data_IF_211478340164
#
_entry.id   IF_211478340164
#
_cell.length_a   1.000
_cell.length_b   1.000
_cell.length_c   1.000
_cell.angle_alpha   90.00
_cell.angle_beta   90.00
_cell.angle_gamma   90.00
#
_symmetry.space_group_name_H-M   'P 1'
#
loop_
_entity.id
_entity.type
_entity.pdbx_description
1 polymer ?
#
# COMPACT_ATOMS: atom_id res chain seq x y z
N UNK A 1 34.84 -4.42 53.29
CA UNK A 1 33.13 -4.42 53.59
C UNK A 1 32.88 -3.03 52.85
N UNK A 2 33.35 -2.96 52.03
CA UNK A 2 33.03 -1.51 51.26
C UNK A 2 31.47 -1.43 50.10
N UNK A 3 31.06 -0.22 50.71
CA UNK A 3 29.75 0.46 49.99
C UNK A 3 29.65 0.20 48.52
N UNK A 4 29.18 -0.14 47.78
CA UNK A 4 28.62 -0.18 46.17
C UNK A 4 27.57 0.87 46.36
N UNK A 5 27.77 2.19 46.14
CA UNK A 5 26.96 3.41 45.63
C UNK A 5 26.16 2.85 44.31
N UNK A 6 24.79 2.90 44.89
CA UNK A 6 24.11 3.59 43.24
C UNK A 6 24.66 4.29 42.73
N UNK A 7 24.76 3.86 41.43
CA UNK A 7 25.26 4.65 40.28
C UNK A 7 23.38 5.53 39.94
N UNK A 8 23.32 6.60 39.94
CA UNK A 8 21.68 6.94 39.46
C UNK A 8 22.48 7.07 37.71
N UNK A 9 21.75 5.75 36.91
CA UNK A 9 21.69 6.10 35.69
C UNK A 9 20.62 7.32 35.10
N UNK A 10 21.09 7.97 34.74
CA UNK A 10 20.38 9.24 34.06
C UNK A 10 19.48 8.38 32.85
N UNK A 11 18.15 8.26 33.28
CA UNK A 11 17.39 8.64 31.78
C UNK A 11 17.52 9.48 30.97
N UNK A 12 18.61 9.22 29.98
CA UNK A 12 18.53 10.11 29.25
C UNK A 12 17.09 9.54 28.34
N UNK A 13 15.78 10.80 28.60
CA UNK A 13 14.60 10.93 27.84
C UNK A 13 15.24 11.33 26.49
N UNK A 14 14.83 9.81 25.59
CA UNK A 14 15.10 10.25 24.18
C UNK A 14 14.00 11.46 23.60
N UNK A 15 14.42 12.53 23.23
CA UNK A 15 13.17 13.09 23.13
C UNK A 15 12.40 12.43 21.66
N UNK A 16 12.03 11.63 21.44
CA UNK A 16 11.16 10.84 20.16
C UNK A 16 10.99 12.28 19.26
N UNK A 17 12.18 12.35 18.52
CA UNK A 17 12.28 12.66 17.01
C UNK A 17 10.59 12.44 16.36
N UNK A 18 9.95 13.70 16.40
CA UNK A 18 8.55 13.69 16.11
C UNK A 18 8.58 12.80 14.48
N UNK A 19 8.18 12.41 13.58
CA UNK A 19 8.47 12.41 12.16
C UNK A 19 7.02 12.97 11.87
N UNK A 20 6.96 13.88 11.02
CA UNK A 20 7.55 13.81 10.03
C UNK A 20 8.41 15.68 10.69
N UNK A 21 9.64 15.80 10.70
CA UNK A 21 10.50 17.17 11.49
C UNK A 21 9.77 18.76 10.70
N UNK A 22 9.96 19.65 11.40
CA UNK A 22 9.45 20.89 10.88
C UNK A 22 10.58 20.87 9.60
N UNK A 23 11.84 20.94 9.69
CA UNK A 23 12.97 20.74 8.53
C UNK A 23 12.50 20.24 7.43
N UNK A 24 12.07 18.71 7.53
CA UNK A 24 11.55 17.94 6.87
C UNK A 24 10.25 18.81 5.80
N UNK A 25 9.11 18.60 6.63
CA UNK A 25 8.17 19.12 6.16
C UNK A 25 8.43 20.62 5.16
N UNK A 26 9.43 21.83 5.51
CA UNK A 26 9.85 23.24 5.39
C UNK A 26 10.85 22.54 3.18
N UNK A 27 11.23 21.32 3.59
CA UNK A 27 11.51 20.62 2.31
C UNK A 27 10.25 20.08 1.73
N UNK A 28 9.76 19.34 2.25
CA UNK A 28 8.68 19.13 1.32
C UNK A 28 7.73 19.90 0.34
N UNK A 29 7.46 20.96 1.29
CA UNK A 29 6.73 21.97 0.43
C UNK A 29 7.47 22.52 -0.85
N UNK A 30 8.25 22.14 -0.82
CA UNK A 30 9.56 22.53 -1.98
C UNK A 30 9.57 21.71 -2.79
N UNK A 31 8.94 20.33 -2.79
CA UNK A 31 9.67 19.49 -3.94
C UNK A 31 8.14 18.30 -4.57
N UNK A 32 7.07 18.58 -3.36
CA UNK A 32 5.78 18.15 -3.34
C UNK A 32 5.63 17.91 -5.23
N UNK A 33 5.69 19.25 -5.89
CA UNK A 33 5.30 19.39 -7.02
C UNK A 33 5.62 18.10 -7.83
N UNK A 34 7.14 17.55 -7.69
CA UNK A 34 7.45 16.71 -8.34
C UNK A 34 6.87 15.31 -8.50
N UNK A 35 6.20 15.45 -7.10
CA UNK A 35 5.96 13.82 -6.20
C UNK A 35 4.49 13.70 -7.01
N UNK A 36 4.18 13.60 -8.17
CA UNK A 36 2.69 13.43 -8.70
C UNK A 36 2.37 12.68 -9.88
N UNK A 37 1.46 11.36 -9.22
CA UNK A 37 1.23 10.96 -10.60
C UNK A 37 1.35 11.16 -12.10
N UNK A 38 1.79 10.24 -12.99
CA UNK A 38 1.95 11.01 -14.38
C UNK A 38 0.38 11.14 -14.97
N UNK A 39 -0.33 10.34 -14.43
CA UNK A 39 -1.76 10.18 -14.63
C UNK A 39 -3.10 10.76 -13.51
N UNK A 40 -4.24 11.02 -14.56
CA UNK A 40 -5.36 11.24 -13.23
C UNK A 40 -6.28 10.13 -13.01
N UNK A 41 -5.76 9.32 -12.34
CA UNK A 41 -6.76 8.63 -11.49
C UNK A 41 -8.25 8.35 -12.06
N UNK A 42 -8.39 9.56 -11.29
CA UNK A 42 -10.01 9.35 -11.60
C UNK A 42 -10.53 9.42 -12.96
N UNK A 43 -9.50 10.03 -13.86
CA UNK A 43 -10.42 10.07 -15.66
C UNK A 43 -10.04 8.68 -15.77
N UNK A 44 -8.60 7.52 -15.37
CA UNK A 44 -8.58 6.23 -15.84
C UNK A 44 -9.36 5.46 -15.22
N UNK A 45 -9.65 5.32 -13.72
CA UNK A 45 -11.08 4.87 -13.58
C UNK A 45 -12.45 4.94 -14.11
N UNK A 46 -12.41 5.75 -14.66
CA UNK A 46 -13.97 6.24 -15.42
C UNK A 46 -13.88 5.46 -16.36
N UNK A 47 -12.36 5.13 -17.42
CA UNK A 47 -12.44 4.60 -18.65
C UNK A 47 -13.14 2.95 -18.47
N UNK A 48 -13.01 2.41 -19.99
CA UNK A 48 -13.24 0.79 -20.01
C UNK A 48 -12.84 0.23 -21.14
N UNK A 49 -11.70 1.60 -21.69
CA UNK A 49 -10.62 1.53 -23.19
C UNK A 49 -9.69 2.09 -23.06
N UNK A 50 -8.38 2.17 -22.49
CA UNK A 50 -7.49 2.66 -23.10
C UNK A 50 -6.19 2.07 -23.93
N UNK A 51 -5.21 2.71 -24.58
CA UNK A 51 -4.20 2.44 -25.47
C UNK A 51 -4.64 0.92 -25.66
N UNK A 52 -5.57 1.03 -27.05
CA UNK A 52 -6.34 -0.50 -27.29
C UNK A 52 -6.29 -1.35 -26.52
N UNK A 53 -6.48 -1.20 -24.86
CA UNK A 53 -6.46 -2.55 -23.90
C UNK A 53 -7.94 -2.26 -23.04
N UNK A 54 -9.13 -3.26 -22.82
CA UNK A 54 -9.73 -3.21 -22.53
C UNK A 54 -9.24 -2.78 -20.55
N UNK A 55 -10.37 -2.64 -19.93
CA UNK A 55 -9.95 -2.02 -18.52
C UNK A 55 -11.45 -2.26 -17.97
N UNK A 56 -11.20 -2.90 -16.48
CA UNK A 56 -12.55 -3.26 -15.52
C UNK A 56 -12.17 -2.62 -14.32
N UNK A 57 -13.39 -2.44 -13.65
CA UNK A 57 -12.91 -2.37 -12.01
C UNK A 57 -13.29 -3.87 -11.40
N UNK A 58 -12.25 -4.23 -10.28
CA UNK A 58 -12.35 -5.62 -9.68
C UNK A 58 -12.64 -4.88 -8.30
N UNK A 59 -13.89 -5.26 -7.73
CA UNK A 59 -14.03 -4.65 -6.30
C UNK A 59 -13.26 -6.41 -5.19
N UNK A 60 -12.85 -5.67 -4.39
CA UNK A 60 -12.20 -6.71 -3.38
C UNK A 60 -12.33 -6.63 -1.56
N UNK A 61 -13.78 -6.05 -1.79
CA UNK A 61 -14.57 -5.76 -1.05
C UNK A 61 -13.78 -4.48 0.05
N UNK A 62 -13.62 -4.45 1.09
CA UNK A 62 -13.54 -3.53 2.26
C UNK A 62 -12.28 -3.53 2.79
N UNK A 63 -11.95 -2.37 2.92
CA UNK A 63 -10.56 -2.28 4.21
C UNK A 63 -10.93 -1.37 5.17
N UNK A 64 -10.70 -1.65 6.46
CA UNK A 64 -10.71 -0.87 8.13
C UNK A 64 -9.60 -0.36 8.43
N UNK A 65 -9.80 0.72 8.57
CA UNK A 65 -8.95 2.28 9.03
C UNK A 65 -9.53 2.78 10.44
N UNK A 66 -9.18 1.79 11.46
CA UNK A 66 -9.82 2.48 12.75
C UNK A 66 -8.98 3.77 13.40
N UNK A 67 -7.68 3.92 12.98
CA UNK A 67 -6.95 5.02 13.54
C UNK A 67 -6.61 6.37 12.45
N UNK A 68 -7.06 6.04 11.27
CA UNK A 68 -6.11 6.65 9.98
C UNK A 68 -4.99 6.89 9.38
N UNK A 69 -4.79 6.07 10.37
CA UNK A 69 -2.90 6.19 10.17
C UNK A 69 -2.64 4.59 9.51
N UNK A 70 -2.31 4.98 8.03
CA UNK A 70 -2.39 3.84 7.04
C UNK A 70 -0.55 3.85 6.37
N UNK A 71 -0.87 2.01 6.18
CA UNK A 71 0.85 2.31 5.31
C UNK A 71 0.36 0.75 4.20
N UNK A 72 1.64 1.55 3.42
CA UNK A 72 0.93 0.35 1.96
C UNK A 72 2.56 -0.58 1.94
N UNK A 73 2.71 -1.77 2.20
CA UNK A 73 3.99 -2.69 1.99
C UNK A 73 3.57 -3.75 1.34
N UNK A 74 4.55 -4.40 1.08
CA UNK A 74 5.11 -6.39 0.88
C UNK A 74 4.88 -6.86 2.17
N UNK A 75 2.99 -7.71 2.49
CA UNK A 75 2.69 -7.92 3.56
C UNK A 75 3.86 -9.08 4.04
N UNK A 76 4.40 -9.81 3.20
CA UNK A 76 5.26 -10.57 3.45
C UNK A 76 6.23 -10.65 3.71
N UNK A 77 7.45 -9.66 3.34
CA UNK A 77 8.73 -9.29 3.65
C UNK A 77 8.81 -8.02 4.47
N UNK A 78 7.89 -7.10 4.03
CA UNK A 78 8.13 -5.94 4.54
C UNK A 78 7.24 -5.05 5.31
N UNK A 79 6.97 -5.96 6.74
CA UNK A 79 5.29 -5.78 6.93
C UNK A 79 5.98 -6.10 8.64
N UNK A 80 6.24 -5.36 9.20
CA UNK A 80 7.00 -5.35 10.70
C UNK A 80 6.12 -3.74 11.28
N UNK A 81 6.26 -4.30 12.66
CA UNK A 81 5.48 -3.25 14.12
C UNK A 81 6.34 -2.15 13.82
N UNK A 82 7.75 -2.03 13.50
CA UNK A 82 8.53 -0.96 13.24
C UNK A 82 8.40 0.15 11.96
N UNK A 83 7.88 -0.57 10.94
CA UNK A 83 6.95 0.52 9.59
C UNK A 83 6.46 1.57 9.94
N UNK A 84 6.29 2.59 9.85
CA UNK A 84 5.69 3.94 10.16
C UNK A 84 5.05 4.02 9.20
N UNK A 85 3.57 4.49 9.40
CA UNK A 85 2.26 4.96 8.49
C UNK A 85 3.07 6.04 7.52
N UNK A 86 2.40 6.48 7.10
CA UNK A 86 2.99 7.43 6.24
C UNK A 86 2.31 8.94 7.37
N UNK A 87 2.64 10.31 6.75
CA UNK A 87 2.68 11.07 7.77
C UNK A 87 1.04 11.96 7.49
N UNK A 88 0.43 11.83 6.44
CA UNK A 88 -0.78 12.33 6.15
C UNK A 88 -1.86 10.93 6.73
N UNK A 89 -3.12 12.23 7.07
CA UNK A 89 -4.33 10.94 8.21
C UNK A 89 -5.05 10.73 6.72
N UNK A 90 -5.76 9.32 7.07
CA UNK A 90 -7.32 9.66 6.25
C UNK A 90 -8.19 9.46 7.02
N UNK A 91 -9.43 9.82 6.53
CA UNK A 91 -10.76 9.03 7.29
C UNK A 91 -10.68 8.00 8.07
N UNK A 92 -11.46 7.95 9.14
CA UNK A 92 -11.55 6.65 9.49
C UNK A 92 -12.88 5.87 9.75
N UNK A 93 -12.57 4.41 9.15
CA UNK A 93 -13.92 3.80 8.62
C UNK A 93 -13.45 2.52 8.12
N UNK A 94 -14.66 2.15 7.61
CA UNK A 94 -14.75 1.15 6.40
C UNK A 94 -14.57 1.58 5.17
N UNK A 95 -13.61 1.27 3.97
CA UNK A 95 -13.74 1.84 2.54
C UNK A 95 -13.65 1.10 1.70
N UNK A 96 -14.45 0.53 0.35
CA UNK A 96 -14.37 0.09 -0.82
C UNK A 96 -12.83 0.11 -1.50
N UNK A 97 -12.51 -1.42 -1.00
CA UNK A 97 -11.06 -1.70 -1.95
C UNK A 97 -11.27 -1.85 -3.41
N UNK A 98 -10.83 -1.24 -4.62
CA UNK A 98 -11.03 -1.36 -5.94
C UNK A 98 -9.48 -1.20 -6.29
N UNK A 99 -9.60 -2.56 -7.54
CA UNK A 99 -8.06 -2.85 -8.60
C UNK A 99 -8.79 -2.05 -9.73
N UNK A 100 -7.99 -1.56 -10.72
CA UNK A 100 -7.90 -1.38 -11.89
C UNK A 100 -7.22 -2.23 -12.38
N UNK A 101 -8.16 -3.39 -13.67
CA UNK A 101 -7.32 -4.23 -13.87
C UNK A 101 -7.58 -3.91 -15.62
N UNK A 102 -6.59 -4.73 -16.72
CA UNK A 102 -6.00 -4.64 -17.70
C UNK A 102 -6.18 -5.72 -18.44
N UNK A 103 -7.17 -5.62 -19.29
CA UNK A 103 -6.69 -7.13 -20.15
C UNK A 103 -5.80 -6.89 -21.12
N UNK A 104 -4.46 -7.15 -20.96
CA UNK A 104 -3.28 -7.52 -21.77
C UNK A 104 -2.92 -8.21 -23.08
N UNK A 105 -3.47 -9.73 -23.07
CA UNK A 105 -4.13 -10.18 -23.95
C UNK A 105 -5.54 -11.17 -24.03
N UNK A 106 -5.84 -12.16 -24.70
CA UNK A 106 -7.37 -13.43 -24.31
C UNK A 106 -6.78 -13.87 -23.16
N UNK A 107 -7.44 -13.51 -21.86
CA UNK A 107 -7.57 -14.03 -20.80
C UNK A 107 -5.91 -13.47 -19.63
N UNK A 108 -5.43 -12.67 -20.48
CA UNK A 108 -4.04 -12.18 -19.45
C UNK A 108 -4.43 -11.18 -18.93
N UNK A 109 -4.63 -10.87 -17.50
CA UNK A 109 -5.03 -9.50 -16.99
C UNK A 109 -4.12 -9.15 -16.05
N UNK A 110 -4.14 -7.91 -15.62
CA UNK A 110 -2.76 -7.27 -14.94
C UNK A 110 -3.32 -6.43 -14.01
N UNK A 111 -3.12 -6.34 -12.60
CA UNK A 111 -4.04 -4.96 -11.97
C UNK A 111 -3.01 -3.69 -12.34
N UNK A 112 -3.30 -3.17 -12.45
CA UNK A 112 -2.31 -1.67 -12.95
C UNK A 112 -2.64 -0.61 -12.19
N UNK A 113 -3.50 -0.80 -11.21
CA UNK A 113 -3.25 0.33 -9.65
C UNK A 113 -4.60 -0.47 -8.58
N UNK A 114 -4.41 -0.01 -7.04
CA UNK A 114 -5.33 -0.21 -5.96
C UNK A 114 -5.79 0.86 -5.72
N UNK A 115 -7.07 1.72 -5.65
CA UNK A 115 -7.82 2.41 -5.41
C UNK A 115 -8.81 2.10 -3.67
N UNK A 116 -8.67 3.07 -2.97
CA UNK A 116 -9.63 3.21 -1.70
C UNK A 116 -10.41 4.47 -1.40
N UNK A 117 -11.16 4.81 -1.78
CA UNK A 117 -11.99 6.35 -1.73
C UNK A 117 -12.70 5.92 -0.17
N UNK A 118 -12.64 7.27 -0.07
CA UNK A 118 -13.28 7.78 1.26
C UNK A 118 -14.41 8.73 1.20
N UNK A 119 -14.71 9.14 0.38
CA UNK A 119 -15.50 9.35 -0.16
C UNK A 119 -16.14 9.78 -1.64
N UNK A 120 -17.10 10.26 -1.98
CA UNK A 120 -17.74 10.13 -3.40
C UNK A 120 -17.45 12.19 -3.99
N UNK A 121 -16.35 12.12 -3.31
CA UNK A 121 -15.90 13.45 -3.85
C UNK A 121 -14.42 12.82 -4.89
N UNK A 122 -14.20 13.84 -6.04
CA UNK A 122 -13.51 14.02 -6.54
C UNK A 122 -11.91 13.94 -6.32
N UNK A 123 -10.79 13.72 -6.62
CA UNK A 123 -9.70 14.07 -6.37
C UNK A 123 -9.44 15.20 -7.16
N UNK A 124 -9.07 16.25 -7.34
CA UNK A 124 -8.60 17.34 -8.04
C UNK A 124 -7.03 17.56 -8.01
N UNK A 125 -5.99 17.09 -7.15
CA UNK A 125 -4.57 16.99 -6.96
C UNK A 125 -4.40 15.53 -6.22
N UNK A 126 -3.14 15.12 -6.67
CA UNK A 126 -2.50 14.20 -5.99
C UNK A 126 -1.41 14.49 -5.73
N UNK A 127 -0.50 13.98 -4.13
CA UNK A 127 0.75 13.72 -3.62
C UNK A 127 1.42 12.40 -3.69
N UNK A 128 2.55 12.44 -3.80
CA UNK A 128 2.79 11.18 -3.23
C UNK A 128 2.82 10.48 -1.89
N UNK A 129 2.31 9.49 -1.30
CA UNK A 129 2.24 9.34 0.15
C UNK A 129 3.82 8.29 0.84
N UNK A 130 4.44 9.96 1.36
CA UNK A 130 5.18 9.78 2.26
C UNK A 130 5.79 9.32 3.59
N UNK A 131 6.57 9.05 4.28
CA UNK A 131 6.84 8.51 6.16
C UNK A 131 6.88 10.01 6.91
N UNK A 132 7.89 10.50 6.25
CA UNK A 132 7.97 11.84 6.67
C UNK A 132 9.57 12.17 7.17
N UNK A 133 9.85 10.87 6.63
CA UNK A 133 11.94 10.73 6.84
C UNK A 133 12.70 10.47 5.81
N UNK A 134 12.04 10.33 4.26
CA UNK A 134 12.63 10.41 3.02
C UNK A 134 13.77 11.21 2.82
N UNK A 135 15.21 10.91 2.45
CA UNK A 135 15.95 12.51 2.11
C UNK A 135 15.33 13.12 0.59
N UNK A 136 15.39 14.42 0.69
CA UNK A 136 14.29 15.12 0.06
C UNK A 136 15.42 16.32 -0.48
N UNK A 137 16.87 15.71 -0.11
CA UNK A 137 18.05 16.96 -0.49
C UNK A 137 18.57 16.65 -2.07
N UNK A 138 17.86 15.20 -2.52
CA UNK A 138 18.27 15.20 -3.92
C UNK A 138 17.80 15.80 -4.94
N UNK A 139 18.01 16.09 -6.36
CA UNK A 139 17.37 16.46 -7.11
C UNK A 139 16.33 15.77 -7.77
N UNK A 140 15.17 16.25 -7.10
CA UNK A 140 13.84 15.29 -7.89
C UNK A 140 13.54 16.10 -9.36
N UNK A 141 13.25 14.88 -10.20
CA UNK A 141 12.80 15.27 -11.48
C UNK A 141 11.26 14.95 -11.93
N UNK A 142 10.30 15.24 -12.67
CA UNK A 142 9.66 14.62 -12.96
C UNK A 142 9.29 13.29 -13.28
N UNK A 143 8.48 12.45 -12.55
CA UNK A 143 8.49 11.34 -12.50
C UNK A 143 9.35 9.97 -11.73
N UNK A 144 9.80 11.01 -10.90
CA UNK A 144 10.21 10.46 -9.51
C UNK A 144 9.91 10.25 -8.85
N UNK A 145 9.62 8.93 -7.82
CA UNK A 145 8.84 9.00 -6.51
C UNK A 145 9.54 7.74 -5.52
N UNK A 146 9.56 7.80 -4.22
CA UNK A 146 9.90 7.01 -2.94
C UNK A 146 9.21 5.68 -3.10
N UNK A 147 8.16 5.56 -3.09
CA UNK A 147 7.44 4.52 -3.02
C UNK A 147 7.74 3.04 -1.92
N UNK A 148 6.98 2.28 -2.28
CA UNK A 148 7.65 0.47 -1.20
C UNK A 148 8.10 -0.42 -2.62
N UNK A 149 9.24 -0.87 -1.31
CA UNK A 149 9.28 -1.85 -2.53
C UNK A 149 8.31 -3.57 -1.91
N UNK A 150 8.24 -3.83 -3.10
CA UNK A 150 7.34 -5.58 -3.18
C UNK A 150 8.59 -6.73 -4.01
N UNK A 151 8.53 -7.74 -3.06
CA UNK A 151 9.59 -8.74 -2.85
C UNK A 151 9.03 -10.01 -3.28
N UNK A 152 7.55 -10.06 -3.06
CA UNK A 152 6.79 -11.17 -2.66
C UNK A 152 5.90 -10.87 -4.34
N UNK A 153 6.40 -9.83 -5.27
CA UNK A 153 5.11 -9.85 -5.99
C UNK A 153 3.76 -9.03 -5.38
N UNK A 154 3.57 -8.25 -4.10
CA UNK A 154 2.43 -8.10 -3.55
C UNK A 154 2.16 -6.72 -2.91
N UNK A 155 1.46 -6.14 -2.93
CA UNK A 155 0.60 -4.92 -1.89
C UNK A 155 -0.18 -5.30 -0.99
N UNK A 156 -0.17 -4.55 -0.04
CA UNK A 156 -1.06 -4.66 1.42
C UNK A 156 -1.28 -3.01 1.68
N UNK A 157 -2.49 -2.52 2.02
CA UNK A 157 -2.90 -1.38 2.34
C UNK A 157 -3.62 -1.21 3.65
N UNK A 158 -3.32 -1.22 4.96
CA UNK A 158 -3.90 -1.32 5.71
C UNK A 158 -3.96 -0.09 6.89
N UNK A 159 -4.65 -0.07 8.27
CA UNK A 159 -3.61 0.96 9.33
C UNK A 159 -3.37 -0.02 10.02
N UNK A 160 -2.84 1.07 10.80
CA UNK A 160 -1.38 0.61 12.03
C UNK A 160 -1.91 -0.63 12.81
N UNK A 161 -3.50 -0.20 13.46
CA UNK A 161 -3.66 -1.00 14.50
C UNK A 161 -4.15 -2.79 13.59
N UNK A 162 -4.09 -2.64 12.19
CA UNK A 162 -4.46 -3.53 11.30
C UNK A 162 -3.11 -4.36 11.38
N UNK A 163 -1.61 -3.66 10.96
CA UNK A 163 -0.18 -4.19 11.11
C UNK A 163 0.10 -4.78 12.06
N UNK A 164 -0.35 -4.38 13.50
CA UNK A 164 0.24 -4.87 15.30
C UNK A 164 -1.15 -6.20 15.15
N UNK A 165 -2.16 -6.20 14.69
CA UNK A 165 -2.80 -7.45 15.29
C UNK A 165 -2.22 -8.23 14.18
N UNK A 166 -1.72 -8.14 12.46
CA UNK A 166 -1.25 -9.15 11.76
C UNK A 166 0.32 -9.35 12.23
N UNK A 167 1.05 -8.62 12.67
CA UNK A 167 2.08 -8.76 13.31
C UNK A 167 2.01 -10.36 14.46
N UNK A 168 0.80 -9.77 15.19
CA UNK A 168 0.67 -10.76 16.45
C UNK A 168 -0.19 -12.05 16.09
N UNK A 169 -0.48 -12.35 14.72
CA UNK A 169 -1.24 -13.17 13.98
C UNK A 169 -0.11 -13.88 13.38
N UNK A 170 0.70 -13.25 12.98
CA UNK A 170 1.99 -13.82 12.66
C UNK A 170 2.56 -14.71 13.03
N UNK A 171 3.26 -14.20 14.12
CA UNK A 171 4.36 -14.69 15.53
C UNK A 171 3.62 -15.65 16.37
N UNK A 172 2.15 -15.38 15.92
CA UNK A 172 1.89 -16.74 16.93
C UNK A 172 1.43 -18.12 16.06
N UNK A 173 1.60 -17.84 14.86
CA UNK A 173 1.01 -18.61 13.57
C UNK A 173 2.34 -19.25 13.75
N UNK A 174 3.55 -19.00 13.43
CA UNK A 174 5.34 -19.69 13.31
C UNK A 174 5.41 -20.01 14.63
N UNK A 175 4.89 -19.79 15.72
CA UNK A 175 5.08 -20.24 17.21
C UNK A 175 4.37 -21.76 17.27
N UNK A 176 2.90 -21.84 16.35
CA UNK A 176 2.14 -23.07 16.54
C UNK A 176 2.45 -23.70 14.86
N UNK A 177 3.40 -23.40 14.05
CA UNK A 177 3.64 -24.15 13.02
C UNK A 177 5.01 -24.42 12.80
N UNK A 178 6.25 -24.77 13.52
CA UNK A 178 7.70 -24.28 13.72
C UNK A 178 8.27 -25.10 12.22
N UNK A 179 7.95 -26.43 11.92
CA UNK A 179 8.21 -26.74 10.67
C UNK A 179 7.86 -26.15 9.65
N UNK A 180 6.68 -25.18 9.18
CA UNK A 180 6.73 -24.28 8.46
C UNK A 180 7.81 -23.43 8.13
N UNK A 181 8.49 -23.19 7.22
CA UNK A 181 10.09 -22.24 7.05
C UNK A 181 9.30 -20.83 6.78
N UNK A 182 8.00 -20.74 5.66
CA UNK A 182 7.37 -19.39 5.45
C UNK A 182 5.67 -19.77 5.30
N UNK A 183 5.42 -18.63 5.62
CA UNK A 183 3.87 -18.52 5.93
C UNK A 183 3.04 -18.93 5.22
N UNK A 184 3.57 -18.26 3.51
CA UNK A 184 3.24 -18.31 2.34
C UNK A 184 2.56 -19.83 2.23
N UNK A 185 3.54 -20.47 1.87
CA UNK A 185 2.93 -21.88 1.67
C UNK A 185 2.17 -22.88 2.89
N UNK A 186 2.28 -22.45 4.14
CA UNK A 186 1.53 -23.18 5.22
C UNK A 186 0.27 -22.71 5.15
N UNK A 187 0.30 -21.41 4.95
CA UNK A 187 -1.16 -20.58 4.89
C UNK A 187 -1.82 -20.03 3.77
N UNK A 188 -0.87 -19.25 3.16
CA UNK A 188 -1.84 -18.33 2.27
C UNK A 188 -1.29 -18.68 0.86
N UNK A 189 -1.20 -19.33 0.25
CA UNK A 189 -1.58 -20.30 -0.89
C UNK A 189 -2.68 -20.97 -0.68
N UNK A 190 -2.99 -21.68 0.24
CA UNK A 190 -4.86 -22.10 0.28
C UNK A 190 -5.95 -20.91 0.17
N UNK A 191 -5.00 -20.38 0.76
CA UNK A 191 -6.32 -19.10 0.98
C UNK A 191 -6.27 -18.01 -0.47
N UNK A 192 -5.33 -17.95 -1.36
CA UNK A 192 -5.35 -17.47 -2.42
C UNK A 192 -5.96 -18.61 -3.73
N UNK A 193 -5.68 -19.71 -3.62
CA UNK A 193 -6.38 -20.63 -4.30
C UNK A 193 -7.55 -20.85 -4.19
N UNK A 194 -8.37 -20.01 -2.84
CA UNK A 194 -9.90 -20.13 -2.37
C UNK A 194 -10.51 -19.41 -2.91
N UNK A 195 -9.82 -18.16 -3.16
CA UNK A 195 -9.80 -16.95 -3.62
C UNK A 195 -10.17 -17.03 -5.01
N UNK A 196 -8.95 -17.54 -5.82
CA UNK A 196 -9.77 -17.72 -7.18
C UNK A 196 -10.75 -18.30 -7.32
N UNK A 197 -10.75 -19.54 -6.36
CA UNK A 197 -12.18 -20.28 -6.62
C UNK A 197 -13.54 -19.93 -6.91
N UNK A 198 -13.57 -19.07 -5.57
CA UNK A 198 -14.99 -17.93 -5.09
C UNK A 198 -15.27 -17.16 -6.01
N UNK A 199 -13.82 -16.50 -6.61
CA UNK A 199 -14.21 -15.07 -7.47
C UNK A 199 -12.98 -15.37 -8.64
N UNK A 200 -13.05 -16.08 -9.47
CA UNK A 200 -12.12 -16.22 -10.68
C UNK A 200 -11.58 -15.08 -11.66
N UNK A 201 -12.91 -14.07 -11.47
CA UNK A 201 -12.59 -13.41 -12.48
C UNK A 201 -11.30 -12.46 -12.55
N UNK A 202 -10.62 -11.65 -13.74
CA UNK A 202 -9.54 -11.13 -13.49
C UNK A 202 -8.53 -12.01 -12.46
N UNK A 203 -8.22 -13.54 -12.19
CA UNK A 203 -7.10 -14.18 -11.50
C UNK A 203 -6.73 -15.56 -12.61
N UNK A 204 -5.46 -15.20 -12.60
CA UNK A 204 -5.20 -16.32 -12.95
C UNK A 204 -5.19 -17.48 -11.82
N UNK A 205 -4.90 -19.10 -12.36
CA UNK A 205 -4.77 -20.14 -11.29
C UNK A 205 -4.18 -19.90 -10.18
N UNK A 206 -4.15 -20.42 -9.15
CA UNK A 206 -3.46 -19.78 -7.26
C UNK A 206 -3.72 -18.97 -7.25
N UNK A 207 -4.57 -18.20 -8.01
CA UNK A 207 -4.64 -16.45 -7.44
C UNK A 207 -3.83 -15.32 -7.41
N UNK A 208 -4.86 -14.36 -7.45
CA UNK A 208 -3.63 -12.90 -7.63
C UNK A 208 -4.02 -12.12 -6.80
N UNK A 209 -5.36 -12.52 -5.85
CA UNK A 209 -5.58 -11.39 -4.14
C UNK A 209 -6.53 -12.36 -3.23
N UNK A 210 -6.18 -11.74 -2.14
CA UNK A 210 -6.86 -12.07 -0.93
C UNK A 210 -7.47 -11.30 0.27
N UNK A 211 -8.20 -11.37 0.49
CA UNK A 211 -8.90 -10.13 1.54
C UNK A 211 -8.81 -10.84 2.64
N UNK A 212 -7.39 -11.43 3.63
CA UNK A 212 -7.51 -12.14 4.81
C UNK A 212 -7.71 -11.59 5.62
N UNK A 213 -8.89 -12.07 6.31
CA UNK A 213 -9.62 -11.86 7.63
C UNK A 213 -8.43 -12.21 8.62
N UNK A 214 -7.94 -11.39 9.50
CA UNK A 214 -6.95 -11.63 10.67
C UNK A 214 -8.42 -12.67 11.76
N UNK A 215 -7.98 -13.72 12.80
CA UNK A 215 -8.53 -14.13 13.61
C UNK A 215 -8.59 -13.86 14.71
N UNK A 216 -10.33 -13.52 14.71
CA UNK A 216 -10.96 -13.33 16.02
C UNK A 216 -10.76 -12.10 15.74
N UNK A 217 -10.90 -11.31 14.96
CA UNK A 217 -10.56 -10.04 14.54
C UNK A 217 -11.69 -9.46 13.69
N UNK A 218 -11.62 -8.23 13.80
CA UNK A 218 -13.25 -7.31 12.41
C UNK A 218 -11.92 -7.27 11.51
N UNK A 219 -10.54 -7.02 11.56
CA UNK A 219 -9.78 -6.60 10.82
C UNK A 219 -9.29 -7.49 9.62
N UNK A 220 -8.72 -6.78 8.06
CA UNK A 220 -8.14 -7.89 7.76
C UNK A 220 -7.09 -6.86 6.38
N UNK A 221 -6.00 -7.76 6.28
CA UNK A 221 -5.32 -7.66 5.43
C UNK A 221 -5.31 -8.12 3.93
N UNK A 222 -5.56 -7.26 2.83
CA UNK A 222 -5.82 -7.79 1.59
C UNK A 222 -4.05 -7.59 1.44
N UNK A 223 -3.74 -8.99 0.24
CA UNK A 223 -2.73 -9.02 -0.43
C UNK A 223 -2.48 -9.20 -1.97
N UNK A 224 -2.33 -8.23 -2.52
CA UNK A 224 -2.79 -7.96 -3.82
C UNK A 224 -1.68 -8.26 -4.69
N UNK A 225 -1.91 -8.95 -5.85
CA UNK A 225 -0.31 -8.99 -7.11
C UNK A 225 0.14 -7.55 -7.16
N UNK A 226 0.52 -6.93 -7.48
CA UNK A 226 1.57 -5.63 -7.78
C UNK A 226 1.97 -6.09 -9.11
N UNK A 227 0.92 -5.60 -9.86
CA UNK A 227 1.37 -5.79 -11.36
C UNK A 227 2.06 -6.72 -12.28
N UNK A 228 3.16 -6.52 -12.53
CA UNK A 228 4.26 -7.43 -12.92
C UNK A 228 4.96 -7.99 -11.91
N UNK A 229 4.97 -7.96 -10.91
CA UNK A 229 5.55 -8.35 -9.80
C UNK A 229 6.40 -7.73 -8.52
N UNK A 230 7.55 -8.04 -8.74
CA UNK A 230 8.49 -7.33 -7.70
C UNK A 230 8.71 -6.06 -8.33
N UNK A 231 9.08 -5.35 -7.44
CA UNK A 231 9.02 -4.42 -7.93
C UNK A 231 9.25 -2.80 -6.79
N UNK A 232 9.41 -1.37 -7.31
CA UNK A 232 9.18 -0.05 -6.66
C UNK A 232 7.62 0.54 -7.26
N UNK A 233 6.46 0.79 -6.24
CA UNK A 233 5.17 1.19 -6.56
C UNK A 233 5.26 2.28 -5.52
N UNK A 234 4.97 3.05 -6.36
CA UNK A 234 4.43 4.90 -5.59
C UNK A 234 3.10 4.60 -5.01
N UNK A 235 2.96 5.44 -4.26
CA UNK A 235 1.35 5.49 -3.65
C UNK A 235 1.05 6.88 -3.54
N UNK A 236 -0.27 7.38 -4.00
CA UNK A 236 -0.68 8.83 -4.02
C UNK A 236 -2.03 9.35 -2.85
N UNK A 237 -2.31 9.87 -2.20
CA UNK A 237 -3.17 10.38 -2.08
C UNK A 237 -4.00 11.31 -2.99
N UNK A 238 -4.89 11.32 -2.96
CA UNK A 238 -6.27 11.96 -3.99
C UNK A 238 -6.55 12.84 -2.99
N UNK A 239 -6.68 14.59 -3.35
CA UNK A 239 -7.44 15.67 -2.50
C UNK A 239 -8.17 16.28 -3.58
N UNK A 240 -9.45 16.34 -2.56
CA UNK A 240 -10.39 17.23 -3.32
C UNK A 240 -10.67 18.65 -3.48
N UNK A 241 -11.65 19.69 -3.86
CA UNK A 241 -11.23 20.89 -4.16
C UNK A 241 -11.48 21.20 -3.01
N UNK A 242 -11.37 21.17 -1.58
CA UNK A 242 -11.23 21.65 -0.31
C UNK A 242 -9.83 21.48 0.42
N UNK A 243 -8.97 20.08 -0.23
CA UNK A 243 -7.62 19.87 -0.05
C UNK A 243 -7.70 18.90 1.02
N UNK A 244 -9.02 18.03 1.07
CA UNK A 244 -9.05 16.85 1.72
C UNK A 244 -8.91 15.84 1.02
N UNK A 245 -8.62 15.00 2.07
CA UNK A 245 -8.14 13.65 1.43
C UNK A 245 -9.33 12.56 1.09
N UNK A 246 -9.77 12.61 -0.33
CA UNK A 246 -10.68 11.91 -0.47
C UNK A 246 -10.48 10.39 -1.26
N UNK A 247 -9.41 10.24 -1.67
CA UNK A 247 -8.79 8.58 -1.88
C UNK A 247 -7.26 8.25 -1.56
N UNK A 248 -6.50 7.26 -1.71
CA UNK A 248 -5.65 6.93 -1.84
C UNK A 248 -5.16 5.88 -2.87
N UNK A 249 -4.53 6.08 -3.78
CA UNK A 249 -4.19 4.74 -4.99
C UNK A 249 -2.67 4.54 -4.86
N UNK A 250 -2.85 3.19 -5.20
CA UNK A 250 -1.17 2.15 -5.50
C UNK A 250 -1.11 2.47 -6.77
N UNK A 251 0.02 2.45 -7.53
CA UNK A 251 0.27 2.66 -8.57
C UNK A 251 1.20 1.81 -8.89
N UNK A 252 0.74 0.50 -9.57
CA UNK A 252 1.65 -0.84 -9.99
C UNK A 252 2.15 -0.54 -11.33
N UNK A 253 1.80 0.05 -12.33
CA UNK A 253 2.22 0.77 -13.75
C UNK A 253 1.58 1.71 -14.32
N UNK A 254 2.29 2.88 -15.38
CA UNK A 254 1.58 3.26 -15.91
C UNK A 254 1.13 3.02 -17.64
N UNK A 255 -0.39 3.19 -17.74
CA UNK A 255 -1.13 2.73 -18.97
C UNK A 255 -0.23 2.54 -20.53
N UNK A 256 0.06 4.40 -20.04
CA UNK A 256 0.64 5.22 -21.60
C UNK A 256 1.99 4.58 -21.33
N UNK A 257 3.00 4.61 -20.94
CA UNK A 257 4.46 3.82 -20.40
C UNK A 257 4.29 2.35 -20.95
N UNK A 258 3.79 2.04 -20.97
CA UNK A 258 3.31 0.17 -20.93
C UNK A 258 3.01 0.11 -22.23
N UNK A 259 1.57 0.82 -22.51
CA UNK A 259 0.82 0.22 -23.90
C UNK A 259 1.11 1.26 -25.27
N UNK A 260 1.13 2.73 -24.63
CA UNK A 260 0.81 3.84 -25.87
C UNK A 260 2.00 3.99 -26.53
N UNK A 261 2.76 3.32 -26.69
CA UNK A 261 4.22 3.21 -28.04
C UNK A 261 3.13 2.25 -28.96
N UNK A 262 3.59 3.71 -29.95
CA UNK A 262 2.85 2.67 -31.08
C UNK A 262 3.87 2.30 -31.78
N UNK A 263 4.40 0.68 -32.09
CA UNK A 263 5.12 -0.22 -33.24
C UNK A 263 5.04 0.49 -33.86
N UNK A 264 6.27 1.00 -34.37
CA UNK A 264 6.68 1.82 -35.20
C UNK A 264 7.13 0.26 -36.52
#
# INVERSE_FOLDING_TARGET
MEDYKDSKINKIVSTENKIPTQEWLEKYEKVKSFLVPPVSFEEIYSQKEAFGKKLFILNMGEVHFPMGEILVRDPLFYFDRDQLPYFQKVPTGKFPLNTLVVEVEEDDYRYVSTRVKFSDKKAVSYTEALVGDENLDDDLEEGDFFGFFADAGLATIVDVKTRDAYCDFREKWHKEHPEEAYIYSGLFAEEFAKSYKENPQFQIEYGDWINFKIPNTDLSVPMIQSGFGDGLYPVYFGYDENNEVCEVVIEYFDLELTFGQEEE
#
